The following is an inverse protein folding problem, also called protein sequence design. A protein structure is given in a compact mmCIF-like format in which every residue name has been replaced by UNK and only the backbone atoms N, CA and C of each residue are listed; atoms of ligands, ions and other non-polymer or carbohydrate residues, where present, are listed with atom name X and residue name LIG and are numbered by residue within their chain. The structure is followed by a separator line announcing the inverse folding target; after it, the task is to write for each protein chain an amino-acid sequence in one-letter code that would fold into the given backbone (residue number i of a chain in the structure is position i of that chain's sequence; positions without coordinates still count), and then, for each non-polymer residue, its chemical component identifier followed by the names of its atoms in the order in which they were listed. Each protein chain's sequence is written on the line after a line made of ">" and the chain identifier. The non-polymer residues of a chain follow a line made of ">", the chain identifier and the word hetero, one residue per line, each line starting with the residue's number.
data_IF_271561357939
#
_entry.id   IF_271561357939
#
_cell.length_a   1.000
_cell.length_b   1.000
_cell.length_c   1.000
_cell.angle_alpha   90.00
_cell.angle_beta   90.00
_cell.angle_gamma   90.00
#
_symmetry.space_group_name_H-M   'P 1'
#
loop_
_entity.id
_entity.type
_entity.pdbx_description
1 polymer ?
#
# COMPACT_ATOMS: atom_id res chain seq x y z
N UNK A 1 22.51 -38.49 10.26
CA UNK A 1 22.80 -38.56 11.46
C UNK A 1 21.30 -37.64 12.11
N UNK A 2 19.93 -37.91 13.20
CA UNK A 2 19.46 -37.10 13.91
C UNK A 2 19.92 -36.05 15.19
N UNK A 3 20.44 -34.96 14.66
CA UNK A 3 20.92 -33.73 15.71
C UNK A 3 19.89 -33.13 16.51
N UNK A 4 18.67 -33.61 16.94
CA UNK A 4 17.64 -33.59 17.83
C UNK A 4 17.39 -34.60 18.79
N UNK A 5 17.79 -35.68 19.85
CA UNK A 5 16.87 -36.22 20.47
C UNK A 5 16.06 -35.62 21.40
N UNK A 6 14.77 -35.11 21.82
CA UNK A 6 13.90 -34.82 22.43
C UNK A 6 13.47 -35.73 23.29
N UNK A 7 13.59 -35.97 24.18
CA UNK A 7 13.37 -36.90 25.18
C UNK A 7 12.14 -36.74 26.58
N UNK A 8 11.54 -35.38 26.27
CA UNK A 8 10.45 -35.09 26.78
C UNK A 8 9.41 -34.55 26.16
N UNK A 9 8.24 -34.98 25.99
CA UNK A 9 7.03 -34.23 25.49
C UNK A 9 6.59 -32.97 26.25
N UNK A 10 6.93 -31.99 25.39
CA UNK A 10 6.47 -31.05 25.91
C UNK A 10 4.91 -30.82 25.59
N UNK A 11 4.08 -30.54 27.12
CA UNK A 11 2.73 -30.87 26.90
C UNK A 11 1.97 -29.46 26.39
N UNK A 12 2.41 -28.77 24.82
CA UNK A 12 1.57 -27.75 24.33
C UNK A 12 -0.08 -27.85 24.30
N UNK A 13 -0.75 -29.04 24.65
CA UNK A 13 -2.38 -29.05 24.11
C UNK A 13 -2.77 -28.75 25.60
N UNK A 14 -2.19 -28.88 26.43
CA UNK A 14 -2.72 -28.07 28.03
C UNK A 14 -3.20 -26.78 27.66
N UNK A 15 -2.66 -26.12 27.01
CA UNK A 15 -3.23 -24.92 26.74
C UNK A 15 -3.68 -24.37 25.64
N UNK A 16 -4.00 -25.39 24.61
CA UNK A 16 -4.87 -25.22 23.89
C UNK A 16 -6.31 -24.23 23.49
N UNK A 17 -6.95 -24.52 24.47
CA UNK A 17 -8.26 -23.77 24.37
C UNK A 17 -7.80 -22.01 24.82
N UNK A 18 -6.68 -21.57 25.77
CA UNK A 18 -6.46 -20.69 26.09
C UNK A 18 -5.87 -19.88 24.88
N UNK A 19 -5.04 -20.50 24.04
CA UNK A 19 -4.56 -20.43 22.40
C UNK A 19 -5.41 -19.92 21.63
N UNK A 20 -6.63 -20.34 21.34
CA UNK A 20 -7.57 -20.70 20.85
C UNK A 20 -8.58 -19.34 20.91
N UNK A 21 -8.70 -19.50 22.15
CA UNK A 21 -9.58 -18.33 22.62
C UNK A 21 -8.87 -16.60 22.22
N UNK A 22 -7.58 -16.55 22.37
CA UNK A 22 -6.70 -15.71 22.23
C UNK A 22 -6.83 -14.80 20.75
N UNK A 23 -6.78 -16.34 19.73
CA UNK A 23 -7.07 -16.32 18.82
C UNK A 23 -8.04 -16.27 17.99
N UNK A 24 -8.67 -16.72 18.32
CA UNK A 24 -10.33 -16.29 18.15
C UNK A 24 -11.16 -14.61 18.70
N UNK A 25 -10.35 -13.82 19.72
CA UNK A 25 -10.70 -12.58 19.74
C UNK A 25 -9.22 -11.74 18.95
N UNK A 26 -8.33 -11.87 18.54
CA UNK A 26 -7.70 -11.11 17.71
C UNK A 26 -8.19 -10.96 15.89
N UNK A 27 -8.64 -12.31 15.63
CA UNK A 27 -9.23 -12.54 14.55
C UNK A 27 -10.84 -11.61 14.54
N UNK A 28 -11.60 -11.74 15.48
CA UNK A 28 -12.70 -10.32 15.65
C UNK A 28 -12.38 -9.11 15.43
N UNK A 29 -11.23 -9.06 16.37
CA UNK A 29 -10.93 -7.56 17.15
C UNK A 29 -10.19 -6.85 15.58
N UNK A 30 -9.50 -8.19 14.45
CA UNK A 30 -9.19 -7.80 13.11
C UNK A 30 -10.15 -7.23 12.37
N UNK A 31 -11.08 -7.95 11.86
CA UNK A 31 -12.66 -8.08 11.04
C UNK A 31 -13.43 -6.55 11.73
N UNK A 32 -13.06 -6.81 13.33
CA UNK A 32 -13.94 -4.90 13.92
C UNK A 32 -13.28 -3.83 13.05
N UNK A 33 -11.57 -3.92 13.28
CA UNK A 33 -11.15 -2.66 12.95
C UNK A 33 -11.03 -2.87 11.44
N UNK A 34 -11.23 -3.35 10.44
CA UNK A 34 -11.66 -3.30 9.08
C UNK A 34 -12.62 -2.97 8.84
N UNK A 35 -14.09 -3.38 9.76
CA UNK A 35 -15.49 -2.48 9.17
C UNK A 35 -15.43 -1.33 9.47
N UNK A 36 -14.30 -0.50 10.66
CA UNK A 36 -14.55 0.53 11.26
C UNK A 36 -13.67 1.86 11.11
N UNK A 37 -12.09 1.58 10.85
CA UNK A 37 -11.55 2.19 10.28
C UNK A 37 -11.54 1.99 8.77
N UNK A 38 -12.24 1.19 7.79
CA UNK A 38 -12.20 0.84 6.17
C UNK A 38 -11.03 0.61 6.16
N UNK A 39 -11.15 0.27 4.18
CA UNK A 39 -10.16 -0.45 3.99
C UNK A 39 -9.31 0.52 2.98
N UNK A 40 -7.84 0.42 2.82
CA UNK A 40 -7.45 2.08 1.87
C UNK A 40 -7.26 0.91 0.71
N UNK A 41 -8.31 1.11 -0.15
CA UNK A 41 -8.71 0.60 -1.29
C UNK A 41 -7.55 1.31 -2.64
N UNK A 42 -7.15 0.03 -2.99
CA UNK A 42 -6.42 0.50 -3.92
C UNK A 42 -6.53 1.11 -5.60
N UNK A 43 -5.78 1.15 -6.34
CA UNK A 43 -5.91 1.66 -7.48
C UNK A 43 -7.21 0.92 -8.38
N UNK A 44 -7.19 -0.48 -8.57
CA UNK A 44 -7.56 -2.07 -8.74
C UNK A 44 -9.14 -1.60 -8.72
N UNK A 45 -9.61 -0.84 -7.38
CA UNK A 45 -11.02 -1.28 -6.68
C UNK A 45 -11.23 0.97 -6.84
N UNK A 46 -10.51 1.26 -6.37
CA UNK A 46 -11.08 2.91 -6.87
C UNK A 46 -11.27 3.60 -8.26
N UNK A 47 -10.40 2.68 -9.10
CA UNK A 47 -10.21 3.94 -10.23
C UNK A 47 -9.11 4.84 -10.21
N UNK A 48 -8.42 5.16 -11.16
CA UNK A 48 -7.73 6.13 -11.26
C UNK A 48 -6.02 5.73 -12.53
N UNK A 49 -4.76 6.77 -12.45
CA UNK A 49 -4.02 6.34 -13.08
C UNK A 49 -2.65 5.81 -12.18
N UNK A 50 -1.90 5.06 -13.27
CA UNK A 50 -0.69 4.81 -12.73
C UNK A 50 0.16 5.25 -13.26
N UNK A 51 1.67 6.40 -13.25
CA UNK A 51 2.56 7.12 -13.99
C UNK A 51 3.77 6.47 -13.39
N UNK A 52 4.36 5.68 -14.59
CA UNK A 52 5.60 5.56 -13.89
C UNK A 52 6.55 6.30 -14.46
N UNK A 53 7.72 6.85 -13.45
CA UNK A 53 8.61 8.10 -13.97
C UNK A 53 10.00 7.84 -13.73
N UNK A 54 10.92 7.36 -14.69
CA UNK A 54 12.47 7.27 -14.52
C UNK A 54 13.36 8.51 -14.63
N UNK A 55 13.72 9.09 -13.58
CA UNK A 55 14.77 10.40 -13.61
C UNK A 55 16.09 9.43 -14.05
N UNK A 56 16.78 10.72 -14.23
CA UNK A 56 17.78 10.36 -14.53
C UNK A 56 18.79 10.44 -13.31
N UNK A 57 18.65 10.87 -12.58
CA UNK A 57 18.89 11.21 -10.85
C UNK A 57 17.85 10.70 -9.92
N UNK A 58 18.27 10.04 -8.65
CA UNK A 58 17.79 9.78 -7.32
C UNK A 58 16.44 10.81 -7.40
N UNK A 59 15.49 10.07 -7.50
CA UNK A 59 13.99 11.21 -7.31
C UNK A 59 14.10 11.44 -5.73
N UNK A 60 13.88 12.88 -5.70
CA UNK A 60 13.13 13.67 -4.17
C UNK A 60 11.47 13.29 -4.05
N UNK A 61 11.09 12.13 -3.30
CA UNK A 61 9.44 12.17 -3.67
C UNK A 61 8.97 13.27 -2.58
N UNK A 62 9.63 13.68 -1.51
CA UNK A 62 9.04 15.28 -0.88
C UNK A 62 8.32 15.80 -1.46
N UNK A 63 9.68 16.34 -2.64
CA UNK A 63 9.65 17.81 -3.40
C UNK A 63 8.69 16.61 -4.57
N UNK A 64 8.12 15.88 -5.10
CA UNK A 64 7.49 15.61 -6.23
C UNK A 64 6.05 15.73 -5.47
N UNK A 65 5.82 14.76 -4.02
CA UNK A 65 4.81 14.78 -3.55
C UNK A 65 4.16 16.50 -3.00
N UNK A 66 5.05 17.43 -2.74
CA UNK A 66 4.48 19.04 -2.50
C UNK A 66 4.12 19.35 -3.83
N UNK A 67 4.63 19.34 -4.81
CA UNK A 67 4.54 19.71 -6.41
C UNK A 67 2.94 19.05 -6.67
N UNK A 68 2.47 17.61 -6.81
CA UNK A 68 1.27 17.28 -6.76
C UNK A 68 0.65 17.60 -5.25
N UNK A 69 0.61 18.06 -4.56
CA UNK A 69 -0.33 18.37 -3.59
C UNK A 69 -0.65 20.10 -4.08
N UNK A 70 0.42 20.91 -4.03
CA UNK A 70 0.17 22.43 -4.81
C UNK A 70 -0.67 22.19 -6.30
N UNK A 71 -0.49 20.97 -7.26
CA UNK A 71 -1.27 20.76 -8.51
C UNK A 71 -2.60 20.63 -7.81
N UNK A 72 -3.18 20.42 -6.96
CA UNK A 72 -4.67 19.43 -6.55
C UNK A 72 -4.77 18.05 -6.50
N UNK A 73 -3.46 17.36 -6.24
CA UNK A 73 -3.64 16.35 -6.20
C UNK A 73 -3.06 15.44 -4.65
N UNK A 74 -3.89 16.28 -4.02
CA UNK A 74 -3.50 15.62 -2.57
C UNK A 74 -3.10 14.55 -2.15
N UNK A 75 -4.46 13.51 -2.46
CA UNK A 75 -4.23 12.16 -2.07
C UNK A 75 -3.21 11.34 -3.40
N UNK A 76 -2.41 12.06 -4.21
CA UNK A 76 -1.23 11.33 -4.71
C UNK A 76 -0.46 10.46 -4.13
N UNK A 77 -0.19 9.20 -4.62
CA UNK A 77 0.76 8.39 -3.38
C UNK A 77 2.22 8.09 -4.51
N UNK A 78 3.09 8.87 -4.01
CA UNK A 78 4.20 8.98 -4.91
C UNK A 78 5.52 7.40 -3.99
N UNK A 79 5.67 6.66 -4.97
CA UNK A 79 6.99 5.71 -4.36
C UNK A 79 7.66 4.75 -5.14
N UNK A 80 8.73 4.94 -4.59
CA UNK A 80 10.04 3.64 -5.59
C UNK A 80 9.38 3.34 -6.12
N UNK A 81 9.84 2.10 -7.69
CA UNK A 81 9.54 1.37 -7.93
C UNK A 81 10.86 1.09 -8.75
N UNK A 82 11.32 -0.31 -8.03
CA UNK A 82 12.50 -0.70 -9.03
C UNK A 82 13.53 -0.52 -8.57
N UNK A 83 14.09 1.35 -8.45
CA UNK A 83 15.43 1.99 -8.29
C UNK A 83 14.90 3.30 -7.16
N UNK A 84 16.11 3.69 -6.76
CA UNK A 84 16.08 5.24 -6.26
C UNK A 84 15.40 6.58 -7.49
N UNK A 85 15.50 5.79 -8.72
CA UNK A 85 15.25 6.90 -10.15
C UNK A 85 14.16 6.60 -10.44
N UNK A 86 13.77 5.28 -10.10
CA UNK A 86 12.29 4.63 -11.17
C UNK A 86 10.40 5.20 -9.73
N UNK A 87 10.22 6.05 -9.61
CA UNK A 87 9.01 6.54 -9.33
C UNK A 87 7.96 6.01 -9.86
N UNK A 88 6.74 5.70 -9.24
CA UNK A 88 5.30 5.63 -9.48
C UNK A 88 4.84 6.22 -8.99
N UNK A 89 3.68 6.78 -9.36
CA UNK A 89 2.89 7.85 -9.36
C UNK A 89 1.29 7.55 -9.41
N UNK A 90 0.79 7.40 -8.42
CA UNK A 90 -1.00 7.02 -8.48
C UNK A 90 -1.49 8.10 -7.87
N UNK A 91 -2.59 8.05 -8.84
CA UNK A 91 -3.37 9.60 -8.65
C UNK A 91 -4.74 8.80 -8.76
N UNK A 92 -5.93 8.68 -7.60
CA UNK A 92 -7.30 8.09 -7.72
C UNK A 92 -8.14 8.77 -8.64
N UNK A 93 -8.92 8.10 -9.20
CA UNK A 93 -10.49 8.05 -10.21
C UNK A 93 -10.87 9.62 -9.06
N UNK A 94 -10.82 10.66 -9.35
CA UNK A 94 -12.00 11.52 -8.43
C UNK A 94 -11.12 13.12 -8.70
N UNK A 95 -9.99 13.22 -9.53
CA UNK A 95 -9.51 14.39 -9.95
C UNK A 95 -10.03 14.29 -11.69
N UNK A 96 -10.98 14.02 -12.06
CA UNK A 96 -11.97 14.19 -13.05
C UNK A 96 -12.45 15.43 -13.62
N UNK A 97 -11.62 16.45 -13.31
CA UNK A 97 -11.71 17.70 -14.21
C UNK A 97 -10.98 17.28 -14.73
N UNK A 98 -9.45 16.77 -14.60
CA UNK A 98 -8.12 17.14 -15.23
C UNK A 98 -7.70 16.02 -16.41
N UNK A 99 -8.83 14.81 -16.18
CA UNK A 99 -8.53 13.76 -17.53
C UNK A 99 -9.09 14.49 -18.97
N UNK A 100 -9.40 15.37 -19.32
CA UNK A 100 -10.03 15.66 -20.28
C UNK A 100 -8.95 16.60 -20.67
N UNK A 101 -8.55 17.65 -19.61
CA UNK A 101 -7.27 18.91 -20.37
C UNK A 101 -5.73 18.04 -20.45
N UNK A 102 -5.34 16.89 -19.78
CA UNK A 102 -3.97 16.74 -19.95
C UNK A 102 -3.49 15.56 -21.34
N UNK A 103 -4.57 15.60 -21.41
CA UNK A 103 -4.51 14.32 -23.19
C UNK A 103 -4.21 15.65 -24.14
N UNK A 104 -4.72 16.93 -24.22
CA UNK A 104 -4.64 18.52 -25.30
C UNK A 104 -3.14 18.30 -25.02
N UNK A 105 -2.93 18.49 -23.83
CA UNK A 105 -1.64 19.14 -23.49
C UNK A 105 -0.58 18.66 -23.60
N UNK A 106 -0.14 16.69 -23.63
CA UNK A 106 0.51 16.32 -24.10
C UNK A 106 0.75 15.69 -25.68
N UNK A 107 0.31 16.45 -26.13
CA UNK A 107 0.03 16.24 -27.79
C UNK A 107 0.65 17.59 -28.60
N UNK A 108 1.09 18.43 -27.99
CA UNK A 108 1.66 19.77 -28.58
C UNK A 108 3.18 19.81 -27.67
N UNK A 109 3.64 18.85 -27.05
CA UNK A 109 4.99 18.95 -26.85
C UNK A 109 5.87 17.57 -27.43
#
# INVERSE_FOLDING_TARGET
>A
MQLFKFDTSLNFMRFRWFAVGLSSLLVLLSIALLLTRGINWGLDFTGGTVLELSFAQAANLDLLRQHLTQAGYAEAVVQFFGSSNDVLVRLPSGASAAQQQLGEQVFQL
#
